data_IF_882796840695
#
_entry.id   IF_882796840695
#
_cell.length_a   1.000
_cell.length_b   1.000
_cell.length_c   1.000
_cell.angle_alpha   90.00
_cell.angle_beta   90.00
_cell.angle_gamma   90.00
#
_symmetry.space_group_name_H-M   'P 1'
#
loop_
_entity.id
_entity.type
_entity.pdbx_description
1 polymer ?
#
# COMPACT_ATOMS: atom_id res chain seq x y z
N UNK A 1 8.52 -13.25 -12.95
CA UNK A 1 8.24 -11.74 -13.14
C UNK A 1 8.10 -11.34 -11.30
N UNK A 2 7.55 -12.21 -10.64
CA UNK A 2 6.66 -11.70 -9.01
C UNK A 2 8.41 -11.77 -8.24
N UNK A 3 9.05 -12.83 -8.79
CA UNK A 3 10.68 -13.18 -8.11
C UNK A 3 11.36 -11.54 -7.88
N UNK A 4 11.42 -11.11 -9.53
CA UNK A 4 12.47 -9.96 -9.57
C UNK A 4 12.12 -8.56 -9.11
N UNK A 5 10.87 -8.26 -9.70
CA UNK A 5 9.52 -7.08 -8.52
C UNK A 5 9.47 -7.20 -7.62
N UNK A 6 9.55 -8.02 -6.58
CA UNK A 6 9.77 -8.23 -5.50
C UNK A 6 11.19 -7.76 -4.54
N UNK A 7 12.55 -8.42 -5.43
CA UNK A 7 13.65 -7.91 -5.25
C UNK A 7 13.30 -6.91 -5.30
N UNK A 8 13.48 -6.07 -6.60
CA UNK A 8 13.00 -4.38 -6.87
C UNK A 8 12.73 -3.95 -5.64
N UNK A 9 11.41 -4.02 -5.13
CA UNK A 9 10.88 -3.06 -4.23
C UNK A 9 11.51 -3.44 -2.94
N UNK A 10 12.23 -4.84 -2.69
CA UNK A 10 13.09 -4.77 -1.09
C UNK A 10 14.16 -3.98 -1.40
N UNK A 11 14.63 -4.01 -2.36
CA UNK A 11 16.20 -3.34 -2.51
C UNK A 11 15.46 -1.52 -2.16
N UNK A 12 14.64 -0.97 -3.38
CA UNK A 12 13.76 0.14 -2.85
C UNK A 12 13.95 0.77 -1.77
N UNK A 13 13.28 -0.11 -0.61
CA UNK A 13 13.35 0.50 0.56
C UNK A 13 14.41 0.55 1.49
N UNK A 14 15.50 -0.89 1.05
CA UNK A 14 16.83 -0.14 1.53
C UNK A 14 17.33 1.11 0.96
N UNK A 15 17.31 1.31 -0.15
CA UNK A 15 17.77 2.41 -0.90
C UNK A 15 17.05 4.03 0.07
N UNK A 16 15.52 3.93 0.50
CA UNK A 16 15.37 4.63 0.72
C UNK A 16 15.80 5.08 2.47
N UNK A 17 15.74 3.71 3.12
CA UNK A 17 16.45 3.65 4.42
C UNK A 17 17.65 4.16 4.61
N UNK A 18 18.69 3.49 3.69
CA UNK A 18 19.65 4.55 3.70
C UNK A 18 20.18 5.68 3.17
N UNK A 19 19.20 6.40 2.67
CA UNK A 19 18.90 7.87 2.10
C UNK A 19 19.12 8.58 2.94
N UNK A 20 17.93 8.22 3.84
CA UNK A 20 17.55 9.13 4.82
C UNK A 20 19.05 9.33 6.30
N UNK A 21 19.74 7.73 6.44
CA UNK A 21 20.68 7.55 7.24
C UNK A 21 21.67 8.37 7.08
N UNK A 22 21.93 8.50 5.43
CA UNK A 22 23.23 9.23 5.26
C UNK A 22 22.91 10.51 5.29
N UNK A 23 21.51 10.94 5.39
CA UNK A 23 21.62 12.64 5.82
C UNK A 23 21.06 13.05 6.77
N UNK A 24 21.49 12.20 8.10
CA UNK A 24 20.69 12.33 9.51
C UNK A 24 19.67 12.86 9.66
N UNK A 25 18.77 12.51 9.11
CA UNK A 25 17.58 12.04 8.64
C UNK A 25 16.67 11.29 9.69
N UNK A 26 15.35 11.48 10.24
CA UNK A 26 14.48 10.48 10.86
C UNK A 26 14.16 8.89 9.51
N UNK A 27 13.71 8.14 9.90
CA UNK A 27 13.30 6.67 9.04
C UNK A 27 11.97 7.01 8.71
N UNK A 28 11.25 7.77 8.64
CA UNK A 28 9.18 7.59 9.11
C UNK A 28 8.92 7.34 7.66
N UNK A 29 9.83 7.87 6.55
CA UNK A 29 9.60 7.41 5.08
C UNK A 29 9.44 5.83 4.79
N UNK A 30 10.68 5.59 4.70
CA UNK A 30 11.13 4.14 4.88
C UNK A 30 10.33 3.03 5.78
N UNK A 31 9.44 3.59 6.32
CA UNK A 31 8.91 2.57 7.47
C UNK A 31 7.59 2.09 7.15
N UNK A 32 6.96 4.27 6.84
CA UNK A 32 5.80 4.14 5.85
C UNK A 32 5.61 3.37 4.14
N UNK A 33 6.54 3.19 3.91
CA UNK A 33 7.11 2.43 2.79
C UNK A 33 6.94 1.08 2.81
N UNK A 34 7.58 0.40 4.18
CA UNK A 34 7.15 -1.03 4.40
C UNK A 34 5.36 -1.46 4.72
N UNK A 35 5.00 -0.21 5.14
CA UNK A 35 3.67 -0.78 5.55
C UNK A 35 2.78 -0.90 4.05
N UNK A 36 3.05 -0.33 3.14
CA UNK A 36 2.97 -0.54 1.57
C UNK A 36 3.40 -1.89 1.30
N UNK A 37 4.51 -2.17 1.57
CA UNK A 37 4.83 -3.56 0.93
C UNK A 37 4.01 -4.31 1.46
N UNK A 38 3.83 -4.74 3.07
CA UNK A 38 3.26 -5.67 3.56
C UNK A 38 1.91 -5.58 2.81
N UNK A 39 0.73 -5.23 2.52
CA UNK A 39 -0.33 -5.29 1.41
C UNK A 39 0.01 -5.94 0.23
N UNK A 40 1.76 -5.85 -0.49
CA UNK A 40 1.90 -5.86 -1.61
C UNK A 40 2.37 -7.50 -1.57
N UNK A 41 3.17 -8.37 -0.41
CA UNK A 41 3.10 -9.21 -0.13
C UNK A 41 2.30 -9.96 0.69
N UNK A 42 1.73 -9.53 1.21
CA UNK A 42 0.07 -10.36 1.66
C UNK A 42 -0.71 -10.97 0.23
N UNK A 43 -0.78 -10.11 -0.93
CA UNK A 43 -1.82 -10.28 -1.87
C UNK A 43 -0.55 -11.39 -2.90
N UNK A 44 0.46 -10.91 -3.19
CA UNK A 44 1.51 -11.68 -4.14
C UNK A 44 2.60 -12.98 -3.50
N UNK A 45 2.36 -13.00 -2.47
CA UNK A 45 3.47 -13.89 -1.63
C UNK A 45 2.97 -14.75 -0.64
N UNK A 46 2.42 -14.06 0.31
CA UNK A 46 2.34 -14.25 1.90
C UNK A 46 0.88 -15.57 1.82
N UNK A 47 -0.26 -15.03 1.37
CA UNK A 47 -1.43 -15.74 1.13
C UNK A 47 -1.35 -16.62 0.33
N UNK A 48 -1.40 -16.53 -1.42
CA UNK A 48 -0.81 -17.21 -2.03
C UNK A 48 0.25 -18.41 -1.45
N UNK A 49 1.59 -18.50 -0.83
CA UNK A 49 1.81 -19.66 -0.20
C UNK A 49 1.21 -20.28 0.73
N UNK A 50 0.16 -19.97 1.95
CA UNK A 50 -0.91 -20.77 3.15
C UNK A 50 -1.95 -20.89 2.36
N UNK A 51 -2.12 -20.44 0.63
CA UNK A 51 -3.38 -20.92 0.57
C UNK A 51 -2.82 -22.15 -0.32
N UNK A 52 -1.58 -22.43 -0.23
CA UNK A 52 -0.74 -23.99 -1.13
C UNK A 52 -0.99 -23.78 -2.85
N UNK A 53 -1.27 -21.87 -3.20
CA UNK A 53 -1.06 -22.01 -4.63
C UNK A 53 -1.08 -20.87 -5.19
N UNK A 54 -0.18 -20.57 -6.29
CA UNK A 54 0.43 -19.92 -6.73
C UNK A 54 -0.77 -19.52 -7.99
N UNK A 55 -2.21 -19.65 -8.06
CA UNK A 55 -3.14 -19.27 -8.78
C UNK A 55 -3.75 -18.16 -8.34
N UNK A 56 -3.60 -18.41 -6.53
CA UNK A 56 -4.60 -17.50 -5.71
C UNK A 56 -3.87 -15.72 -5.41
N UNK A 57 -2.85 -15.64 -7.00
CA UNK A 57 -1.53 -14.46 -6.53
C UNK A 57 -2.94 -13.11 -7.79
N UNK A 58 -2.36 -12.47 -7.71
CA UNK A 58 -3.35 -10.83 -8.73
C UNK A 58 -2.00 -11.36 -9.68
N UNK A 59 -2.94 -11.24 -10.76
CA UNK A 59 -2.48 -11.21 -12.42
C UNK A 59 -1.73 -9.96 -12.39
N UNK A 60 -0.46 -10.15 -13.13
CA UNK A 60 -0.19 -8.79 -14.23
C UNK A 60 -0.54 -8.28 -16.03
N UNK A 61 -2.09 -7.84 -15.19
CA UNK A 61 -2.42 -6.87 -16.36
C UNK A 61 -3.38 -5.79 -15.89
N UNK A 62 -3.80 -4.93 -16.68
CA UNK A 62 -5.02 -3.91 -16.48
C UNK A 62 -6.06 -4.01 -16.24
N UNK A 63 -7.18 -4.92 -17.25
CA UNK A 63 -8.44 -5.49 -16.27
C UNK A 63 -8.08 -7.14 -15.75
N UNK A 64 -7.05 -7.52 -16.20
CA UNK A 64 -7.41 -8.63 -15.41
C UNK A 64 -7.09 -8.79 -13.67
N UNK A 65 -6.13 -7.94 -13.45
CA UNK A 65 -6.14 -7.57 -12.08
C UNK A 65 -7.38 -6.89 -11.26
N UNK A 66 -8.02 -6.21 -11.94
CA UNK A 66 -9.64 -5.35 -11.46
C UNK A 66 -10.39 -6.80 -11.65
N UNK A 67 -10.36 -7.66 -12.34
CA UNK A 67 -10.92 -8.91 -12.70
C UNK A 67 -10.99 -9.85 -11.05
N UNK A 68 -9.40 -9.48 -11.10
CA UNK A 68 -8.95 -10.99 -9.58
C UNK A 68 -9.71 -9.84 -8.49
N UNK A 69 -9.84 -8.56 -8.34
CA UNK A 69 -10.55 -7.98 -7.12
C UNK A 69 -11.32 -7.94 -7.06
N UNK A 70 -12.21 -8.36 -8.05
CA UNK A 70 -13.81 -8.62 -7.69
C UNK A 70 -14.12 -9.65 -7.41
N UNK A 71 -13.39 -10.88 -8.09
CA UNK A 71 -13.88 -12.35 -7.89
C UNK A 71 -13.66 -12.58 -6.41
N UNK A 72 -11.84 -11.62 -6.14
CA UNK A 72 -12.07 -11.84 -4.77
C UNK A 72 -12.94 -11.63 -3.32
N UNK A 73 -13.83 -10.72 -4.25
CA UNK A 73 -14.85 -10.24 -2.64
C UNK A 73 -16.18 -11.29 -3.14
N UNK A 74 -16.24 -11.53 -4.21
CA UNK A 74 -17.40 -13.06 -4.79
C UNK A 74 -16.96 -14.07 -4.03
N UNK A 75 -15.84 -14.23 -4.12
CA UNK A 75 -15.18 -15.43 -3.54
C UNK A 75 -15.42 -16.01 -1.69
N UNK A 76 -14.97 -14.56 -1.88
CA UNK A 76 -15.36 -14.53 0.29
C UNK A 76 -16.41 -14.00 0.89
N UNK A 77 -17.44 -13.80 0.10
CA UNK A 77 -18.82 -13.81 0.17
C UNK A 77 -18.76 -11.71 0.89
N UNK A 78 -18.34 -11.30 -0.27
CA UNK A 78 -18.50 -10.09 0.01
C UNK A 78 -17.59 -8.86 1.01
N UNK A 79 -16.54 -8.73 0.43
CA UNK A 79 -15.48 -7.88 1.12
C UNK A 79 -16.26 -6.36 1.74
N UNK A 80 -17.53 -6.20 2.04
CA UNK A 80 -17.97 -4.91 2.44
C UNK A 80 -18.02 -5.23 3.88
N UNK A 81 -18.30 -6.81 4.23
CA UNK A 81 -18.47 -7.29 5.48
C UNK A 81 -17.19 -7.46 6.59
N UNK A 82 -15.95 -7.35 5.75
CA UNK A 82 -14.50 -7.67 6.29
C UNK A 82 -13.97 -6.49 7.14
N UNK A 83 -14.26 -6.59 8.68
CA UNK A 83 -13.57 -5.21 9.08
C UNK A 83 -12.56 -4.76 9.08
N UNK A 84 -11.01 -5.40 8.87
CA UNK A 84 -10.20 -4.50 8.50
C UNK A 84 -10.54 -4.05 6.96
N UNK A 85 -11.33 -4.54 5.76
CA UNK A 85 -11.43 -3.99 4.97
C UNK A 85 -11.93 -2.87 5.14
N UNK A 86 -13.66 -2.59 5.94
CA UNK A 86 -13.79 -1.40 6.33
C UNK A 86 -13.10 0.20 7.04
N UNK A 87 -12.21 -0.97 7.84
CA UNK A 87 -10.81 0.13 8.26
C UNK A 87 -9.80 0.99 7.48
N UNK A 88 -9.82 -0.03 6.30
CA UNK A 88 -8.87 0.07 5.27
C UNK A 88 -9.79 1.47 4.07
N UNK A 89 -10.71 1.37 4.46
CA UNK A 89 -11.64 2.44 3.15
C UNK A 89 -11.63 3.61 4.40
N UNK A 90 -11.56 3.39 6.03
CA UNK A 90 -12.04 4.78 6.08
C UNK A 90 -10.91 4.99 6.61
N UNK A 91 -9.80 4.76 6.66
CA UNK A 91 -8.08 5.43 6.23
C UNK A 91 -7.82 6.01 5.16
N UNK A 92 -7.87 5.60 3.91
CA UNK A 92 -7.74 5.55 2.79
C UNK A 92 -8.75 7.39 2.39
N UNK A 93 -10.30 7.22 2.86
CA UNK A 93 -10.98 8.29 2.92
C UNK A 93 -10.43 9.52 3.82
N UNK A 94 -9.85 8.77 5.32
CA UNK A 94 -9.62 10.03 6.41
C UNK A 94 -8.19 10.53 5.86
N UNK A 95 -7.30 9.40 4.82
CA UNK A 95 -5.95 9.98 4.30
C UNK A 95 -6.52 11.45 3.28
N UNK A 96 -7.38 11.44 2.71
CA UNK A 96 -7.83 12.30 1.57
C UNK A 96 -8.39 13.31 1.95
N UNK A 97 -9.57 13.41 3.31
CA UNK A 97 -9.90 14.37 4.21
C UNK A 97 -8.26 15.17 4.89
N UNK A 98 -7.46 14.37 5.46
CA UNK A 98 -6.87 15.19 6.55
C UNK A 98 -6.16 15.68 5.60
N UNK A 99 -5.40 15.08 4.24
CA UNK A 99 -4.57 15.79 3.21
C UNK A 99 -5.57 17.26 2.73
N UNK A 100 -6.46 17.07 2.06
CA UNK A 100 -7.10 18.37 2.22
C UNK A 100 -7.19 19.70 3.00
N UNK A 101 -7.60 18.78 3.94
CA UNK A 101 -7.59 20.11 5.44
C UNK A 101 -5.93 20.76 5.48
N UNK A 102 -5.45 19.43 5.52
CA UNK A 102 -3.35 20.04 5.90
C UNK A 102 -3.20 21.10 4.88
N UNK A 103 -3.37 20.63 3.51
CA UNK A 103 -3.10 21.09 1.94
C UNK A 103 -3.91 22.49 2.20
N UNK A 104 -5.40 23.29 2.43
CA UNK A 104 -5.77 24.28 2.36
C UNK A 104 -5.06 24.65 3.55
N UNK A 105 -5.12 24.43 4.93
CA UNK A 105 -4.63 25.25 5.86
C UNK A 105 -3.29 26.04 5.93
N UNK A 106 -2.42 25.10 5.09
CA UNK A 106 -1.25 25.53 4.88
C UNK A 106 -0.99 26.57 4.08
N UNK A 107 -1.93 26.74 2.64
CA UNK A 107 -2.30 27.55 1.50
C UNK A 107 -3.05 28.96 2.02
N UNK A 108 -3.56 28.92 3.07
CA UNK A 108 -4.58 30.10 3.63
C UNK A 108 -3.17 30.56 4.64
N UNK A 109 -2.68 29.95 5.25
CA UNK A 109 -1.66 30.73 6.29
C UNK A 109 -0.47 30.95 5.57
N UNK A 110 -0.12 30.31 4.15
CA UNK A 110 1.15 31.10 3.34
C UNK A 110 1.57 32.46 3.19
N UNK A 111 0.69 33.05 3.46
CA UNK A 111 1.06 34.78 3.49
C UNK A 111 1.53 35.30 5.04
N UNK A 112 1.84 34.01 5.64
CA UNK A 112 2.34 34.09 7.04
C UNK A 112 4.01 33.25 6.99
N UNK A 113 4.25 32.34 5.80
CA UNK A 113 5.07 31.43 5.40
C UNK A 113 4.78 29.86 6.65
N UNK A 114 3.77 29.44 7.01
CA UNK A 114 3.58 28.17 7.07
C UNK A 114 3.64 27.28 6.96
#
# INVERSE_FOLDING_TARGET
AGFFLTAAILLWWVRMYRRARKLGMGTHVAWAFAAAIWLYLVLGFIRPLLMGSWGEAVPFGIFPHLDWTAAFSLRYGNLFYNPFHMLSIAFLYGSTLLFAMHGATILAVSRFGG
#
